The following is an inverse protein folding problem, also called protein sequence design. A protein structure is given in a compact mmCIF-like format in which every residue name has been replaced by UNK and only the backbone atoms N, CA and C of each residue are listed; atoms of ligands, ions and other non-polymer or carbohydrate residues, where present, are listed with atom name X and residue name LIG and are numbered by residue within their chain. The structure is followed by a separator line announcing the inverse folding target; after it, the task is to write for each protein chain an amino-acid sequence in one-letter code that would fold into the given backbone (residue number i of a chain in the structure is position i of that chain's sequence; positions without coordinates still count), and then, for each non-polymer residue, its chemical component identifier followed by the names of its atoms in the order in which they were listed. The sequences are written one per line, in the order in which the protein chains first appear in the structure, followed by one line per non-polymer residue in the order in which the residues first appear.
data_IF_860697394499
#
_entry.id   IF_860697394499
#
_cell.length_a   1.000
_cell.length_b   1.000
_cell.length_c   1.000
_cell.angle_alpha   90.00
_cell.angle_beta   90.00
_cell.angle_gamma   90.00
#
_symmetry.space_group_name_H-M   'P 1'
#
loop_
_entity.id
_entity.type
_entity.pdbx_description
1 polymer ?
#
# COMPACT_ATOMS: atom_id res chain seq x y z
N UNK A 1 12.11 -6.27 -14.63
CA UNK A 1 13.25 -6.31 -14.42
C UNK A 1 13.74 -4.74 -13.63
N UNK A 2 14.34 -5.52 -12.53
CA UNK A 2 14.69 -4.52 -11.91
C UNK A 2 16.20 -3.88 -12.19
N UNK A 3 16.28 -1.84 -12.48
CA UNK A 3 17.22 -1.77 -13.51
C UNK A 3 16.17 -1.61 -15.07
N UNK A 4 15.63 -1.72 -15.14
CA UNK A 4 14.84 -1.35 -16.53
C UNK A 4 14.86 -0.15 -16.64
N UNK A 5 14.88 0.58 -17.91
CA UNK A 5 14.64 1.98 -18.29
C UNK A 5 13.50 1.59 -18.76
N UNK A 6 12.68 0.85 -19.23
CA UNK A 6 11.14 1.31 -19.90
C UNK A 6 10.62 0.40 -18.84
N UNK A 7 9.13 0.65 -18.68
CA UNK A 7 8.11 0.11 -18.45
C UNK A 7 7.80 -1.12 -19.15
N UNK A 8 7.28 -2.16 -18.05
CA UNK A 8 7.29 -3.93 -18.40
C UNK A 8 5.76 -3.76 -18.79
N UNK A 9 4.73 -2.82 -18.78
CA UNK A 9 3.35 -2.48 -18.84
C UNK A 9 3.09 -2.28 -20.56
N UNK A 10 3.67 -0.88 -20.34
CA UNK A 10 3.40 0.28 -21.64
C UNK A 10 4.33 0.41 -22.26
N UNK A 11 5.29 0.07 -22.02
CA UNK A 11 6.95 -0.35 -22.57
C UNK A 11 7.58 0.99 -23.16
N UNK A 12 6.85 1.84 -22.52
CA UNK A 12 7.47 3.30 -22.58
C UNK A 12 9.04 3.82 -21.96
N UNK A 13 10.26 3.78 -23.23
CA UNK A 13 11.49 4.44 -22.59
C UNK A 13 11.61 5.69 -21.64
N UNK A 14 12.22 5.18 -20.43
CA UNK A 14 12.62 6.43 -19.93
C UNK A 14 13.88 6.65 -19.77
N UNK A 15 14.53 7.94 -19.33
CA UNK A 15 15.54 8.02 -19.53
C UNK A 15 16.12 7.92 -18.56
N UNK A 16 16.04 7.41 -17.51
CA UNK A 16 16.19 6.59 -15.80
C UNK A 16 15.20 5.59 -15.66
N UNK A 17 16.02 4.54 -14.82
CA UNK A 17 14.97 3.51 -14.16
C UNK A 17 14.26 3.89 -12.78
N UNK A 18 14.61 5.10 -12.08
CA UNK A 18 13.74 6.00 -10.93
C UNK A 18 12.93 6.68 -12.00
N UNK A 19 12.70 6.88 -13.31
CA UNK A 19 11.78 7.47 -13.67
C UNK A 19 10.21 6.17 -14.33
N UNK A 20 10.66 5.46 -14.43
CA UNK A 20 10.15 4.28 -14.66
C UNK A 20 9.53 3.99 -13.84
N UNK A 21 10.08 3.74 -12.71
CA UNK A 21 9.50 3.45 -11.20
C UNK A 21 8.67 4.40 -10.95
N UNK A 22 8.99 5.55 -11.19
CA UNK A 22 7.46 6.39 -10.60
C UNK A 22 6.50 6.42 -11.74
N UNK A 23 7.03 6.13 -13.07
CA UNK A 23 5.86 6.07 -13.88
C UNK A 23 4.66 4.48 -13.56
N UNK A 24 5.79 3.52 -13.17
CA UNK A 24 4.94 1.95 -12.73
C UNK A 24 3.79 2.41 -11.23
N UNK A 25 4.52 3.17 -10.56
CA UNK A 25 4.47 3.04 -9.23
C UNK A 25 2.83 4.36 -9.20
N UNK A 26 2.27 5.40 -10.46
CA UNK A 26 1.53 6.42 -11.11
C UNK A 26 0.29 5.38 -11.80
N UNK A 27 0.63 5.03 -12.86
CA UNK A 27 -0.03 4.53 -13.85
C UNK A 27 -0.13 2.79 -13.63
N UNK A 28 0.45 2.36 -13.11
CA UNK A 28 0.83 0.49 -12.83
C UNK A 28 0.83 -0.20 -11.28
N UNK A 29 -0.07 0.41 -10.73
CA UNK A 29 0.26 0.34 -8.99
C UNK A 29 0.47 -0.92 -8.48
N UNK A 30 -0.60 -1.96 -9.16
CA UNK A 30 -0.94 -3.42 -9.01
C UNK A 30 0.43 -4.14 -9.91
N UNK A 31 0.87 -3.40 -10.81
CA UNK A 31 1.39 -4.41 -11.86
C UNK A 31 3.32 -3.81 -10.99
N UNK A 32 3.42 -2.77 -10.12
CA UNK A 32 4.26 -2.62 -9.72
C UNK A 32 4.52 -3.34 -8.29
N UNK A 33 3.51 -3.26 -7.23
CA UNK A 33 3.68 -3.62 -6.21
C UNK A 33 3.55 -5.20 -6.63
N UNK A 34 3.17 -5.98 -8.08
CA UNK A 34 3.77 -7.13 -7.84
C UNK A 34 5.24 -7.37 -7.83
N UNK A 35 5.77 -6.81 -8.95
CA UNK A 35 7.39 -6.58 -8.95
C UNK A 35 8.28 -6.39 -7.92
N UNK A 36 7.46 -4.99 -6.70
CA UNK A 36 8.40 -4.98 -5.99
C UNK A 36 8.06 -6.25 -4.44
N UNK A 37 6.98 -7.33 -5.04
CA UNK A 37 7.53 -7.88 -3.73
C UNK A 37 7.42 -9.20 -4.34
N UNK A 38 7.57 -9.54 -5.19
CA UNK A 38 8.44 -10.63 -6.37
C UNK A 38 9.37 -11.39 -4.96
N UNK A 39 9.03 -12.59 -4.38
CA UNK A 39 10.12 -12.85 -3.79
C UNK A 39 10.24 -12.54 -2.38
N UNK A 40 9.40 -11.59 -1.68
CA UNK A 40 9.32 -10.97 -0.60
C UNK A 40 8.27 -11.84 0.25
N UNK A 41 9.17 -12.18 1.46
CA UNK A 41 8.45 -12.66 2.26
C UNK A 41 7.51 -11.47 3.35
N UNK A 42 6.49 -11.85 3.91
CA UNK A 42 5.25 -11.37 4.86
C UNK A 42 5.46 -12.00 6.14
N UNK A 43 5.91 -11.76 7.33
CA UNK A 43 6.35 -12.06 8.41
C UNK A 43 5.41 -11.35 9.63
N UNK A 44 5.01 -12.78 10.35
CA UNK A 44 4.34 -12.49 11.47
C UNK A 44 5.72 -11.63 12.35
N UNK A 45 4.46 -10.42 13.39
CA UNK A 45 5.42 -9.75 13.91
C UNK A 45 4.97 -9.97 15.31
N UNK A 46 4.67 -11.05 15.78
CA UNK A 46 4.07 -11.81 16.81
C UNK A 46 4.96 -13.28 16.92
N UNK A 47 5.03 -13.66 16.18
CA UNK A 47 5.95 -15.22 16.32
C UNK A 47 6.75 -15.54 15.21
N UNK A 48 7.08 -14.28 14.32
CA UNK A 48 8.80 -13.96 13.42
C UNK A 48 8.23 -15.12 12.13
N UNK A 49 6.85 -16.10 11.70
CA UNK A 49 6.91 -16.83 11.20
C UNK A 49 6.91 -16.28 9.68
N UNK A 50 6.83 -16.70 8.11
CA UNK A 50 7.20 -16.51 7.32
C UNK A 50 6.30 -16.71 6.22
N UNK A 51 5.45 -15.88 5.35
CA UNK A 51 4.35 -16.24 4.84
C UNK A 51 4.68 -16.00 2.86
N UNK A 52 4.24 -16.80 2.23
CA UNK A 52 4.48 -16.00 1.29
C UNK A 52 3.18 -15.30 0.72
N UNK A 53 2.41 -15.30 1.05
CA UNK A 53 1.31 -13.69 0.95
C UNK A 53 0.62 -13.23 1.97
N UNK A 54 0.19 -11.82 1.36
CA UNK A 54 -0.10 -11.29 2.83
C UNK A 54 -1.68 -11.77 3.08
N UNK A 55 -2.92 -12.26 2.09
CA UNK A 55 -3.88 -13.22 2.76
C UNK A 55 -3.45 -14.18 3.77
N UNK A 56 -2.25 -15.17 3.54
CA UNK A 56 -2.04 -16.11 4.41
C UNK A 56 -1.73 -15.48 5.58
N UNK A 57 -0.84 -14.55 5.85
CA UNK A 57 -0.38 -13.89 7.02
C UNK A 57 -1.58 -13.19 7.83
N UNK A 58 -2.78 -12.25 6.61
CA UNK A 58 -3.73 -11.74 7.80
C UNK A 58 -4.49 -13.25 8.41
N UNK A 59 -4.68 -14.26 7.56
CA UNK A 59 -5.33 -15.34 8.20
C UNK A 59 -4.86 -16.13 9.45
N UNK A 60 -3.61 -15.87 9.63
CA UNK A 60 -2.59 -16.70 10.44
C UNK A 60 -2.53 -15.32 11.98
N UNK A 61 -2.78 -14.65 11.27
CA UNK A 61 -3.18 -12.99 12.32
C UNK A 61 -3.83 -13.75 13.26
N UNK A 62 -5.06 -13.52 12.79
CA UNK A 62 -6.38 -13.58 13.45
C UNK A 62 -6.46 -14.48 14.55
N UNK A 63 -4.90 -15.77 14.18
CA UNK A 63 -5.38 -16.87 15.40
C UNK A 63 -4.40 -16.54 16.74
N UNK A 64 -3.57 -15.42 16.45
CA UNK A 64 -3.08 -14.41 17.80
C UNK A 64 -4.29 -13.71 18.85
N UNK A 65 -5.07 -13.63 18.00
CA UNK A 65 -6.43 -12.77 18.71
C UNK A 65 -6.75 -13.37 20.00
N UNK A 66 -6.60 -13.08 21.58
CA UNK A 66 -6.69 -13.16 22.30
C UNK A 66 -8.23 -12.63 22.70
N UNK A 67 -9.21 -13.78 22.71
CA UNK A 67 -10.96 -14.09 22.55
C UNK A 67 -11.40 -13.00 23.15
N UNK A 68 -11.59 -11.46 22.44
CA UNK A 68 -11.57 -10.24 22.92
C UNK A 68 -13.26 -10.75 22.97
N UNK A 69 -13.56 -10.51 24.20
CA UNK A 69 -15.30 -10.16 24.38
C UNK A 69 -15.81 -9.29 23.28
N UNK A 70 -16.94 -9.95 23.16
CA UNK A 70 -17.97 -8.80 22.27
C UNK A 70 -17.86 -7.16 22.31
N UNK A 71 -17.74 -6.89 21.34
CA UNK A 71 -18.08 -4.99 21.62
C UNK A 71 -19.12 -5.17 22.17
N UNK A 72 -19.57 -4.57 23.61
CA UNK A 72 -20.60 -3.88 24.14
C UNK A 72 -20.70 -2.55 23.49
N UNK A 73 -21.85 -2.38 23.08
CA UNK A 73 -22.83 -1.40 22.00
C UNK A 73 -21.99 0.20 22.58
N UNK A 74 -21.40 0.86 21.13
CA UNK A 74 -21.45 2.27 21.40
C UNK A 74 -22.31 2.37 19.98
N UNK A 75 -23.14 3.47 19.80
CA UNK A 75 -24.00 3.69 18.81
C UNK A 75 -23.39 4.44 17.95
N UNK A 76 -23.65 4.31 16.57
CA UNK A 76 -23.08 5.25 15.61
C UNK A 76 -23.78 6.27 15.65
N UNK A 77 -22.19 7.28 16.44
CA UNK A 77 -22.17 8.88 16.09
C UNK A 77 -21.87 9.11 14.93
N UNK A 78 -23.37 10.01 14.43
CA UNK A 78 -22.83 10.57 13.14
C UNK A 78 -21.55 11.65 12.85
N UNK A 79 -20.22 11.50 12.24
CA UNK A 79 -19.72 12.37 11.76
C UNK A 79 -19.76 13.33 10.73
N UNK A 80 -19.46 14.39 11.13
CA UNK A 80 -19.55 15.85 10.40
C UNK A 80 -18.91 15.83 9.16
N UNK A 81 -19.49 16.19 8.45
CA UNK A 81 -18.12 16.08 6.90
C UNK A 81 -17.34 17.51 7.36
N UNK A 82 -15.79 16.89 7.47
CA UNK A 82 -14.56 17.58 7.19
C UNK A 82 -14.86 18.43 5.69
N UNK A 83 -14.80 19.82 6.57
CA UNK A 83 -15.37 21.05 5.05
C UNK A 83 -13.57 21.38 5.15
N UNK A 84 -12.79 20.99 3.31
CA UNK A 84 -11.92 21.85 3.08
C UNK A 84 -11.45 23.20 2.77
N UNK A 85 -10.62 23.64 3.44
CA UNK A 85 -10.49 24.86 3.78
C UNK A 85 -9.13 25.30 2.60
N UNK A 86 -9.60 26.47 1.95
CA UNK A 86 -9.20 26.77 0.56
C UNK A 86 -7.17 27.17 1.06
N UNK A 87 -6.55 26.58 0.10
CA UNK A 87 -5.13 27.10 0.63
C UNK A 87 -4.65 28.59 -0.17
N UNK A 88 -4.25 29.14 0.77
CA UNK A 88 -3.54 30.45 0.33
C UNK A 88 -2.69 30.55 -0.38
N UNK A 89 -3.20 31.28 -1.76
CA UNK A 89 -2.38 31.84 -2.94
C UNK A 89 -1.42 32.70 -2.24
N UNK A 90 -0.26 32.85 -3.19
CA UNK A 90 0.95 33.74 -2.99
C UNK A 90 0.94 34.88 -3.78
N UNK A 91 0.83 36.30 -3.54
CA UNK A 91 0.94 37.17 -4.31
C UNK A 91 1.87 37.11 -5.47
N UNK A 92 1.96 37.61 -7.09
CA UNK A 92 2.64 37.60 -7.86
C UNK A 92 3.49 38.97 -7.59
N UNK A 93 4.61 39.21 -8.48
CA UNK A 93 5.75 40.06 -7.97
C UNK A 93 5.97 41.80 -7.78
#
# INVERSE_FOLDING_TARGET
RVGSRRCGRCLITFPDAAFAARHAKRQHPRDFAAAALRGALFVCFVCSRPFGSSPALLRHQRGHAPERAPPAGHAPERAPPIGHAPKPEAPPP
#
